data_IF_306367077109
#
_entry.id   IF_306367077109
#
_cell.length_a   1.000
_cell.length_b   1.000
_cell.length_c   1.000
_cell.angle_alpha   90.00
_cell.angle_beta   90.00
_cell.angle_gamma   90.00
#
_symmetry.space_group_name_H-M   'P 1'
#
loop_
_entity.id
_entity.type
_entity.pdbx_description
1 polymer ?
#
# COMPACT_ATOMS: atom_id res chain seq x y z
N UNK A 1 -18.51 19.35 -30.03
CA UNK A 1 -18.92 17.92 -29.66
C UNK A 1 -18.60 17.94 -28.23
N UNK A 2 -19.76 18.43 -27.52
CA UNK A 2 -19.76 19.00 -25.78
C UNK A 2 -19.37 17.30 -25.12
N UNK A 3 -18.02 17.17 -24.79
CA UNK A 3 -17.89 15.59 -23.92
C UNK A 3 -18.07 16.36 -22.58
N UNK A 4 -19.58 16.11 -22.29
CA UNK A 4 -19.87 16.76 -20.84
C UNK A 4 -19.04 16.27 -19.83
N UNK A 5 -18.47 17.10 -18.80
CA UNK A 5 -17.62 16.45 -17.72
C UNK A 5 -17.68 15.52 -16.84
N UNK A 6 -19.17 14.90 -17.31
CA UNK A 6 -19.41 13.62 -16.29
C UNK A 6 -18.56 12.17 -17.31
N UNK A 7 -18.58 12.10 -18.13
CA UNK A 7 -18.15 11.36 -18.78
C UNK A 7 -16.40 11.10 -18.81
N UNK A 8 -16.09 12.13 -18.47
CA UNK A 8 -14.43 12.24 -17.98
C UNK A 8 -14.60 11.23 -16.59
N UNK A 9 -14.69 11.90 -15.87
CA UNK A 9 -15.03 11.57 -14.58
C UNK A 9 -15.18 9.76 -14.37
N UNK A 10 -16.09 9.22 -15.15
CA UNK A 10 -16.34 8.07 -15.19
C UNK A 10 -15.22 7.28 -15.52
N UNK A 11 -14.71 7.67 -17.28
CA UNK A 11 -13.14 7.39 -17.79
C UNK A 11 -12.26 7.25 -16.23
N UNK A 12 -12.23 8.17 -15.36
CA UNK A 12 -10.74 8.40 -14.82
C UNK A 12 -10.81 7.58 -13.80
N UNK A 13 -12.29 6.88 -12.94
CA UNK A 13 -12.36 6.33 -12.09
C UNK A 13 -11.74 5.00 -11.74
N UNK A 14 -11.45 3.78 -12.93
CA UNK A 14 -10.81 2.25 -12.96
C UNK A 14 -9.40 3.07 -13.11
N UNK A 15 -9.17 4.05 -13.85
CA UNK A 15 -7.34 4.81 -13.54
C UNK A 15 -7.14 5.00 -11.74
N UNK A 16 -7.85 5.70 -11.18
CA UNK A 16 -7.68 6.02 -9.88
C UNK A 16 -7.31 4.71 -9.18
N UNK A 17 -7.95 3.87 -8.96
CA UNK A 17 -8.41 2.86 -8.40
C UNK A 17 -7.09 1.29 -8.40
N UNK A 18 -6.51 1.83 -9.60
CA UNK A 18 -5.70 0.56 -10.34
C UNK A 18 -4.28 1.24 -9.44
N UNK A 19 -4.28 2.96 -9.90
CA UNK A 19 -3.44 3.83 -9.16
C UNK A 19 -2.96 3.32 -7.68
N UNK A 20 -3.95 3.55 -6.95
CA UNK A 20 -4.23 2.89 -5.75
C UNK A 20 -3.35 1.60 -5.28
N UNK A 21 -4.50 0.58 -6.25
CA UNK A 21 -4.02 -0.97 -5.51
C UNK A 21 -2.19 -1.22 -6.19
N UNK A 22 -1.76 0.06 -7.04
CA UNK A 22 -0.01 -0.28 -7.77
C UNK A 22 0.47 0.27 -6.44
N UNK A 23 -0.21 1.28 -5.83
CA UNK A 23 1.12 2.03 -4.76
C UNK A 23 0.72 1.03 -3.55
N UNK A 24 -0.39 0.47 -3.40
CA UNK A 24 -0.25 -0.89 -2.13
C UNK A 24 0.47 -1.71 -2.17
N UNK A 25 0.35 -2.62 -3.88
CA UNK A 25 1.30 -3.53 -4.04
C UNK A 25 2.80 -3.33 -4.12
N UNK A 26 3.28 -1.92 -4.01
CA UNK A 26 4.64 -1.58 -4.28
C UNK A 26 5.32 -1.28 -3.00
N UNK A 27 4.40 -0.68 -2.22
CA UNK A 27 4.74 -0.61 -0.61
C UNK A 27 4.95 -1.98 0.62
N UNK A 28 3.84 -2.52 -0.61
CA UNK A 28 4.04 -3.87 0.48
C UNK A 28 5.22 -4.34 0.35
N UNK A 29 5.91 -4.49 -1.07
CA UNK A 29 6.64 -5.33 -1.68
C UNK A 29 8.44 -4.42 -1.29
N UNK A 30 8.12 -3.33 -1.09
CA UNK A 30 9.78 -2.75 -0.62
C UNK A 30 9.32 -2.76 1.17
N UNK A 31 8.06 -2.63 1.68
CA UNK A 31 8.38 -3.14 2.95
C UNK A 31 8.46 -4.66 3.71
N UNK A 32 8.43 -5.83 3.02
CA UNK A 32 9.03 -6.98 3.05
C UNK A 32 10.18 -6.59 2.65
N UNK A 33 10.72 -6.26 2.02
CA UNK A 33 12.13 -6.12 1.23
C UNK A 33 13.12 -5.65 2.32
N UNK A 34 12.69 -4.65 2.73
CA UNK A 34 13.24 -3.55 3.81
C UNK A 34 13.54 -4.79 5.15
N UNK A 35 12.17 -5.34 5.65
CA UNK A 35 12.14 -6.34 6.68
C UNK A 35 12.80 -7.17 6.48
N UNK A 36 12.75 -7.62 5.43
CA UNK A 36 13.69 -9.15 5.60
C UNK A 36 15.46 -9.17 5.17
N UNK A 37 15.70 -7.94 5.11
CA UNK A 37 17.29 -7.82 4.65
C UNK A 37 17.18 -6.88 5.83
N UNK A 38 16.95 -6.18 7.22
CA UNK A 38 17.18 -5.43 8.11
C UNK A 38 16.77 -6.21 9.71
N UNK A 39 15.66 -5.91 9.51
CA UNK A 39 14.83 -7.05 10.83
C UNK A 39 15.89 -7.86 11.19
N UNK A 40 15.67 -8.65 10.81
CA UNK A 40 16.46 -10.94 11.27
C UNK A 40 17.45 -10.38 11.04
N UNK A 41 18.33 -9.40 10.60
CA UNK A 41 19.56 -9.36 10.77
C UNK A 41 19.80 -8.40 11.97
N UNK A 42 19.02 -7.83 12.16
CA UNK A 42 19.50 -7.11 13.41
C UNK A 42 19.39 -7.67 14.86
N UNK A 43 17.65 -8.29 14.71
CA UNK A 43 17.29 -8.08 15.76
C UNK A 43 16.83 -10.02 16.13
N UNK A 44 17.57 -10.55 15.25
CA UNK A 44 17.46 -12.45 15.08
C UNK A 44 15.89 -12.42 14.88
N UNK A 45 14.80 -11.61 14.21
CA UNK A 45 13.22 -11.92 13.67
C UNK A 45 13.39 -12.82 12.88
N UNK A 46 12.47 -13.72 12.47
CA UNK A 46 11.68 -14.16 11.61
C UNK A 46 11.33 -13.27 10.16
N UNK A 47 12.14 -13.70 8.98
CA UNK A 47 11.23 -13.42 7.47
C UNK A 47 9.96 -12.94 7.76
N UNK A 48 9.67 -12.09 6.73
CA UNK A 48 7.98 -11.88 6.32
C UNK A 48 7.84 -12.35 4.72
N UNK A 49 6.64 -13.17 4.56
CA UNK A 49 5.77 -12.82 3.18
C UNK A 49 5.50 -11.85 2.83
N UNK A 50 5.06 -12.14 1.91
CA UNK A 50 4.07 -10.80 0.83
C UNK A 50 2.84 -10.91 1.60
N UNK A 51 2.30 -11.43 2.05
CA UNK A 51 1.39 -11.44 2.53
C UNK A 51 1.07 -11.31 4.73
N UNK A 52 1.99 -11.65 5.40
CA UNK A 52 2.04 -10.95 6.48
C UNK A 52 2.57 -9.50 6.27
N UNK A 53 3.94 -9.31 5.65
CA UNK A 53 3.90 -7.65 4.92
C UNK A 53 2.82 -6.67 4.82
N UNK A 54 1.80 -7.60 4.03
CA UNK A 54 0.67 -6.51 4.27
C UNK A 54 -0.16 -6.52 5.29
N UNK A 55 -0.35 -7.35 6.36
CA UNK A 55 -1.23 -7.61 7.17
C UNK A 55 -0.56 -6.46 8.68
N UNK A 56 0.83 -6.68 8.79
CA UNK A 56 1.30 -5.69 9.27
C UNK A 56 1.14 -4.27 9.02
N UNK A 57 1.37 -3.53 7.75
CA UNK A 57 1.06 -2.41 6.77
C UNK A 57 -0.40 -1.82 7.25
N UNK A 58 -1.13 -3.20 7.14
CA UNK A 58 -2.73 -2.75 7.49
C UNK A 58 -2.62 -2.45 9.06
N UNK A 59 -1.99 -2.84 9.97
CA UNK A 59 -2.51 -3.17 11.22
C UNK A 59 -1.31 -1.42 12.09
N UNK A 60 -0.33 -1.34 10.84
CA UNK A 60 0.31 -0.15 11.56
C UNK A 60 -0.76 1.10 10.74
N UNK A 61 -1.32 0.98 9.73
CA UNK A 61 -2.77 1.96 9.30
C UNK A 61 -3.34 2.21 10.31
N UNK A 62 -3.92 0.96 10.76
CA UNK A 62 -4.91 1.34 12.04
C UNK A 62 -4.45 1.72 13.05
N UNK A 63 -3.40 1.54 13.52
CA UNK A 63 -3.14 2.12 15.07
C UNK A 63 -2.46 3.48 14.40
N UNK A 64 -1.76 3.85 13.80
CA UNK A 64 -0.91 5.12 13.12
C UNK A 64 -1.53 6.08 12.19
N UNK A 65 -2.39 5.44 11.62
CA UNK A 65 -3.64 6.51 10.59
C UNK A 65 -4.54 7.74 10.89
N UNK A 66 -4.70 7.42 12.24
CA UNK A 66 -5.77 7.98 13.11
C UNK A 66 -5.15 9.61 14.03
N UNK A 67 -3.92 9.61 13.39
CA UNK A 67 -3.73 10.95 14.50
C UNK A 67 -3.47 11.93 13.66
N UNK A 68 -4.54 12.60 13.72
CA UNK A 68 -5.15 14.04 13.03
C UNK A 68 -6.32 14.44 13.32
N UNK A 69 -6.44 14.75 14.97
CA UNK A 69 -7.17 16.12 15.91
C UNK A 69 -6.20 16.52 16.85
#
# INVERSE_FOLDING_TARGET
>A
MNISSGSLLLKMMPNLFLIIVLIVVVATVVFKWLWNTTIPQIFGLKEITYWQSLRLLLIAWLLFGHFGN
#
